data_IF_159441393722
#
_entry.id   IF_159441393722
#
_cell.length_a   1.000
_cell.length_b   1.000
_cell.length_c   1.000
_cell.angle_alpha   90.00
_cell.angle_beta   90.00
_cell.angle_gamma   90.00
#
_symmetry.space_group_name_H-M   'P 1'
#
loop_
_entity.id
_entity.type
_entity.pdbx_description
1 polymer ?
#
# COMPACT_ATOMS: atom_id res chain seq x y z
N UNK A 1 3.81 29.60 -27.16
CA UNK A 1 2.85 28.58 -27.67
C UNK A 1 2.75 27.44 -26.81
N UNK A 2 1.51 26.89 -26.62
CA UNK A 2 0.78 25.91 -25.85
C UNK A 2 1.60 24.43 -26.34
N UNK A 3 2.00 23.59 -25.91
CA UNK A 3 2.68 22.73 -26.74
C UNK A 3 2.52 21.09 -25.53
N UNK A 4 2.44 20.34 -25.95
CA UNK A 4 2.04 18.97 -25.54
C UNK A 4 3.62 18.47 -24.92
N UNK A 5 4.13 17.01 -24.36
CA UNK A 5 5.19 16.29 -23.34
C UNK A 5 5.91 16.26 -25.36
N UNK A 6 5.39 16.27 -26.18
CA UNK A 6 6.06 16.21 -27.60
C UNK A 6 7.12 17.40 -28.36
N UNK A 7 6.26 18.44 -27.21
CA UNK A 7 6.76 20.12 -28.08
C UNK A 7 5.95 20.02 -29.92
N UNK A 8 4.41 19.43 -29.67
CA UNK A 8 3.57 19.59 -30.64
C UNK A 8 2.69 20.26 -30.40
N UNK A 9 2.48 21.37 -31.32
CA UNK A 9 1.55 23.09 -30.48
C UNK A 9 -0.29 22.42 -30.59
N UNK A 10 -0.24 22.39 -29.48
CA UNK A 10 -2.47 22.29 -29.15
C UNK A 10 -2.73 22.80 -30.26
N UNK A 11 -2.84 23.51 -30.91
CA UNK A 11 -3.66 24.13 -32.07
C UNK A 11 -3.33 23.45 -33.06
N UNK A 12 -2.27 22.26 -33.14
CA UNK A 12 -1.88 21.54 -34.64
C UNK A 12 -1.98 20.08 -34.31
N UNK A 13 -3.15 19.79 -33.53
CA UNK A 13 -3.38 18.19 -32.92
C UNK A 13 -2.28 17.90 -31.83
N UNK A 14 -1.59 18.64 -31.11
CA UNK A 14 -1.07 18.28 -29.71
C UNK A 14 -2.13 17.96 -28.50
N UNK A 15 -1.43 17.43 -27.71
CA UNK A 15 -2.21 17.05 -26.66
C UNK A 15 -1.64 15.52 -25.51
N UNK A 16 -2.03 15.13 -24.76
CA UNK A 16 -1.76 14.56 -23.79
C UNK A 16 -2.80 13.53 -23.32
N UNK A 17 -2.86 12.00 -23.57
CA UNK A 17 -4.16 11.84 -22.80
C UNK A 17 -3.16 11.67 -20.85
N UNK A 18 -4.85 12.15 -20.12
CA UNK A 18 -4.55 12.10 -18.81
C UNK A 18 -5.55 10.78 -18.38
N UNK A 19 -6.29 10.41 -18.61
CA UNK A 19 -7.47 9.37 -18.48
C UNK A 19 -7.84 8.12 -20.24
N UNK A 20 -8.01 7.45 -20.11
CA UNK A 20 -8.73 6.91 -21.07
C UNK A 20 -9.94 6.00 -20.54
N UNK A 21 -10.71 5.41 -21.66
CA UNK A 21 -11.81 4.88 -21.47
C UNK A 21 -11.16 3.56 -20.97
N UNK A 22 -11.88 2.63 -20.19
CA UNK A 22 -11.31 0.97 -19.76
C UNK A 22 -12.59 0.86 -18.49
N UNK A 23 -12.40 -0.56 -18.32
CA UNK A 23 -13.01 -1.31 -17.15
C UNK A 23 -14.54 -0.37 -17.26
N UNK A 24 -15.24 -0.52 -18.05
CA UNK A 24 -16.85 -0.29 -18.06
C UNK A 24 -16.99 0.90 -17.92
N UNK A 25 -15.66 2.24 -18.04
CA UNK A 25 -15.93 3.68 -17.97
C UNK A 25 -15.54 4.12 -19.26
N UNK A 26 -16.61 4.93 -19.66
CA UNK A 26 -16.68 5.04 -20.91
C UNK A 26 -16.55 6.40 -21.11
N UNK A 27 -15.88 7.45 -22.10
CA UNK A 27 -16.37 9.02 -22.10
C UNK A 27 -15.19 9.56 -21.08
N UNK A 28 -14.77 9.25 -20.25
CA UNK A 28 -14.23 10.12 -19.20
C UNK A 28 -13.73 11.98 -19.72
N UNK A 29 -14.45 12.62 -19.06
CA UNK A 29 -13.95 14.28 -19.43
C UNK A 29 -14.47 15.42 -17.99
N UNK A 30 -14.80 16.19 -18.47
CA UNK A 30 -15.43 16.95 -17.35
C UNK A 30 -14.15 17.13 -16.45
N UNK A 31 -13.23 17.03 -16.32
CA UNK A 31 -12.66 17.11 -14.82
C UNK A 31 -12.35 18.20 -14.09
N UNK A 32 -12.10 18.12 -12.76
CA UNK A 32 -12.07 19.07 -11.89
C UNK A 32 -10.56 18.74 -11.24
N UNK A 33 -9.38 19.70 -10.47
CA UNK A 33 -8.29 19.39 -10.06
C UNK A 33 -8.98 20.01 -8.45
N UNK A 34 -8.53 19.08 -7.43
CA UNK A 34 -8.15 19.40 -5.68
C UNK A 34 -6.92 19.67 -4.97
N UNK A 35 -6.52 19.62 -4.35
CA UNK A 35 -5.40 19.48 -3.82
C UNK A 35 -6.27 19.08 -2.03
N UNK A 36 -6.10 17.67 -1.55
CA UNK A 36 -6.23 17.03 -0.54
C UNK A 36 -5.58 17.85 0.39
N UNK A 37 -3.68 17.44 0.70
CA UNK A 37 -2.97 17.53 1.43
C UNK A 37 -1.86 17.89 0.38
N UNK A 38 -0.55 17.89 1.08
CA UNK A 38 0.87 17.97 0.46
C UNK A 38 0.97 17.17 0.43
N UNK A 39 1.44 16.90 -1.04
CA UNK A 39 2.06 15.34 -1.87
C UNK A 39 0.68 14.69 -2.34
N UNK A 40 -0.48 15.21 -2.19
CA UNK A 40 -1.70 14.49 -2.57
C UNK A 40 -2.90 15.49 -3.22
N UNK A 41 -3.18 14.88 -4.55
CA UNK A 41 -4.06 15.86 -4.92
C UNK A 41 -4.96 14.72 -5.83
N UNK A 42 -5.99 14.88 -6.36
CA UNK A 42 -6.59 14.19 -7.13
C UNK A 42 -7.48 14.86 -8.23
N UNK A 43 -8.15 14.08 -9.09
CA UNK A 43 -8.96 14.86 -10.05
C UNK A 43 -10.41 14.36 -9.98
N UNK A 44 -11.73 14.56 -10.45
CA UNK A 44 -12.49 14.06 -10.53
C UNK A 44 -12.86 14.26 -12.16
N UNK A 45 -13.89 13.39 -12.28
CA UNK A 45 -13.85 13.07 -13.82
C UNK A 45 -15.20 12.34 -14.12
N UNK A 46 -16.37 12.53 -14.53
CA UNK A 46 -17.49 11.70 -14.87
C UNK A 46 -17.06 11.10 -16.12
N UNK A 47 -17.55 9.99 -16.02
CA UNK A 47 -17.67 8.77 -17.50
C UNK A 47 -19.15 8.20 -17.61
N UNK A 48 -19.31 7.69 -18.51
CA UNK A 48 -20.86 7.31 -18.43
C UNK A 48 -20.47 5.47 -18.30
N UNK A 49 -21.46 5.02 -17.33
CA UNK A 49 -21.50 3.78 -17.08
C UNK A 49 -22.92 2.80 -17.56
N UNK A 50 -23.06 1.86 -17.16
CA UNK A 50 -24.01 0.54 -17.15
C UNK A 50 -24.95 1.67 -18.85
N UNK A 51 -24.11 1.21 -19.88
CA UNK A 51 -24.85 1.86 -21.27
C UNK A 51 -25.99 0.58 -21.26
N UNK A 52 -26.68 -0.49 -20.76
CA UNK A 52 -27.27 -1.51 -20.65
C UNK A 52 -28.30 -0.38 -20.46
N UNK A 53 -28.45 0.19 -19.55
CA UNK A 53 -29.06 0.78 -18.59
C UNK A 53 -29.84 2.03 -19.05
N UNK A 54 -28.94 2.36 -20.60
CA UNK A 54 -28.95 4.06 -21.11
C UNK A 54 -28.08 5.28 -20.88
N UNK A 55 -26.79 4.79 -20.49
CA UNK A 55 -26.20 5.07 -19.74
C UNK A 55 -26.13 5.94 -19.27
N UNK A 56 -25.57 6.39 -17.70
CA UNK A 56 -25.63 7.09 -16.44
C UNK A 56 -24.16 7.84 -16.13
N UNK A 57 -24.03 9.32 -16.20
CA UNK A 57 -22.91 9.87 -15.67
C UNK A 57 -22.71 9.75 -14.36
N UNK A 58 -21.75 8.95 -13.82
CA UNK A 58 -21.21 9.08 -12.67
C UNK A 58 -19.87 9.67 -12.13
N UNK A 59 -19.61 10.37 -10.88
CA UNK A 59 -18.77 10.42 -10.83
C UNK A 59 -17.41 10.05 -10.11
N UNK A 60 -16.41 9.74 -11.16
CA UNK A 60 -15.08 9.33 -10.53
C UNK A 60 -14.33 10.52 -10.11
N UNK A 61 -13.84 9.57 -9.18
CA UNK A 61 -12.34 10.85 -8.58
C UNK A 61 -11.43 9.37 -8.24
N UNK A 62 -10.30 10.12 -8.83
CA UNK A 62 -8.49 9.71 -9.00
C UNK A 62 -7.51 10.30 -8.55
N UNK A 63 -6.36 9.55 -8.51
CA UNK A 63 -5.50 10.41 -8.04
C UNK A 63 -4.95 11.36 -9.01
N UNK A 64 -4.04 12.26 -8.97
CA UNK A 64 -3.48 13.09 -10.20
C UNK A 64 -2.29 12.54 -9.72
N UNK A 65 -1.47 12.52 -10.43
CA UNK A 65 -0.09 12.69 -10.39
C UNK A 65 0.64 13.19 -11.27
N UNK A 66 2.05 13.61 -11.34
CA UNK A 66 2.63 14.24 -11.99
C UNK A 66 3.98 13.17 -12.56
N UNK A 67 3.95 13.09 -14.14
CA UNK A 67 5.36 12.55 -14.22
C UNK A 67 6.09 13.99 -15.62
N UNK A 68 6.99 13.83 -15.17
CA UNK A 68 7.97 14.85 -15.73
C UNK A 68 6.98 16.52 -15.90
N UNK A 69 6.82 16.61 -15.41
CA UNK A 69 5.65 17.67 -15.18
C UNK A 69 4.59 17.69 -15.88
N UNK A 70 3.69 16.48 -16.64
CA UNK A 70 2.69 16.22 -16.74
C UNK A 70 1.61 15.50 -15.89
N UNK A 71 0.43 16.02 -16.02
CA UNK A 71 -0.79 15.05 -15.00
C UNK A 71 -1.52 14.29 -15.78
N UNK A 72 -1.09 12.71 -15.23
CA UNK A 72 -1.53 11.42 -14.82
C UNK A 72 -2.58 10.81 -13.98
N UNK A 73 -3.80 10.37 -14.27
CA UNK A 73 -4.31 9.84 -13.89
C UNK A 73 -4.19 8.80 -13.39
N UNK A 74 -3.83 8.37 -11.72
CA UNK A 74 -3.66 7.46 -11.09
C UNK A 74 -4.93 5.80 -11.13
N UNK A 75 -4.25 5.11 -10.35
CA UNK A 75 -5.13 3.98 -10.28
C UNK A 75 -5.67 4.22 -8.45
N UNK A 76 -6.93 4.21 -8.19
CA UNK A 76 -7.67 3.34 -7.42
C UNK A 76 -7.15 2.85 -6.55
N UNK A 77 -6.52 2.65 -5.50
CA UNK A 77 -5.57 1.55 -4.43
C UNK A 77 -6.42 0.51 -4.41
N UNK A 78 -6.00 -0.99 -4.94
CA UNK A 78 -6.95 -2.24 -5.65
C UNK A 78 -6.29 -3.10 -3.82
N UNK A 79 -7.59 -3.68 -3.57
CA UNK A 79 -7.36 -5.03 -2.57
C UNK A 79 -6.42 -5.89 -2.80
N UNK A 80 -5.75 -6.74 -1.85
CA UNK A 80 -4.93 -7.76 -2.38
C UNK A 80 -3.97 -7.91 -1.06
N UNK A 81 -2.89 -8.69 -1.32
CA UNK A 81 -1.64 -8.97 -0.41
C UNK A 81 -0.77 -8.21 -1.24
N UNK A 82 0.36 -7.83 -0.45
CA UNK A 82 1.04 -6.94 -1.10
C UNK A 82 2.30 -7.38 0.32
N UNK A 83 3.47 -6.68 -0.59
CA UNK A 83 4.87 -6.26 1.02
C UNK A 83 4.83 -4.68 0.79
N UNK A 84 4.70 -4.13 1.76
CA UNK A 84 4.74 -2.78 1.95
C UNK A 84 5.99 -2.42 2.04
N UNK A 85 6.75 -1.96 0.96
CA UNK A 85 8.58 -1.38 1.04
C UNK A 85 8.65 0.08 0.86
N UNK A 86 8.86 -0.02 2.29
CA UNK A 86 9.46 1.69 2.21
C UNK A 86 10.30 2.04 0.69
N UNK A 87 10.29 3.18 0.22
CA UNK A 87 11.21 4.27 -0.79
C UNK A 87 12.36 4.01 -0.35
N UNK A 88 12.73 3.78 0.64
CA UNK A 88 13.97 4.20 1.08
C UNK A 88 14.17 2.28 0.67
N UNK A 89 14.85 2.09 -0.18
CA UNK A 89 15.23 0.65 -0.78
C UNK A 89 15.40 -0.25 -0.32
N UNK A 90 14.96 -1.57 -0.47
CA UNK A 90 15.79 -2.61 0.00
C UNK A 90 14.73 -2.96 1.45
N UNK A 91 13.69 -2.36 1.97
CA UNK A 91 13.44 -2.17 3.31
C UNK A 91 11.67 -2.72 3.43
N UNK A 92 11.38 -3.66 4.04
CA UNK A 92 9.68 -3.80 4.03
C UNK A 92 9.47 -4.01 5.83
N UNK A 93 8.20 -3.39 6.14
CA UNK A 93 7.39 -2.97 6.77
C UNK A 93 7.26 -5.04 7.54
N UNK A 94 7.58 -5.53 8.46
CA UNK A 94 7.40 -6.78 9.12
C UNK A 94 6.82 -6.88 10.42
N UNK A 95 6.41 -8.41 10.74
CA UNK A 95 6.31 -8.37 12.17
C UNK A 95 7.58 -9.31 13.13
N UNK A 96 7.99 -7.84 13.98
CA UNK A 96 9.33 -8.83 14.71
C UNK A 96 9.08 -9.97 15.37
N UNK A 97 8.95 -11.02 14.73
CA UNK A 97 9.54 -12.18 14.76
C UNK A 97 10.65 -12.87 14.57
N UNK A 98 11.23 -14.22 15.08
CA UNK A 98 12.17 -14.67 14.88
C UNK A 98 11.99 -15.25 13.65
N UNK A 99 13.24 -15.53 12.63
CA UNK A 99 13.04 -16.11 11.47
C UNK A 99 13.35 -17.89 12.38
N UNK A 100 12.45 -18.61 11.66
CA UNK A 100 12.46 -20.28 11.11
C UNK A 100 13.33 -20.29 10.37
N UNK A 101 14.41 -20.49 10.80
CA UNK A 101 15.83 -20.77 10.02
C UNK A 101 15.56 -22.34 8.97
N UNK A 102 15.42 -22.01 7.72
CA UNK A 102 15.41 -23.12 6.70
C UNK A 102 16.66 -23.58 6.58
N UNK A 103 16.85 -24.88 7.46
CA UNK A 103 18.27 -25.07 6.99
C UNK A 103 18.22 -26.21 5.97
N UNK A 104 18.72 -25.49 4.97
CA UNK A 104 19.11 -25.74 4.03
C UNK A 104 20.78 -26.68 4.08
N UNK A 105 20.56 -27.91 3.93
CA UNK A 105 21.74 -28.72 3.47
C UNK A 105 22.33 -28.27 2.26
N UNK A 106 23.45 -27.88 2.39
CA UNK A 106 23.99 -27.07 1.33
C UNK A 106 24.96 -28.74 1.13
N UNK A 107 23.92 -29.59 0.40
CA UNK A 107 25.00 -30.64 -0.63
C UNK A 107 26.10 -29.72 -1.40
N UNK A 108 27.13 -29.83 -1.23
CA UNK A 108 28.24 -29.24 -1.90
C UNK A 108 28.28 -30.57 -3.08
N UNK A 109 28.39 -30.26 -4.27
CA UNK A 109 27.46 -31.03 -5.42
C UNK A 109 28.74 -31.88 -6.04
N UNK A 110 30.01 -31.67 -5.07
CA UNK A 110 31.50 -32.51 -5.07
C UNK A 110 31.50 -33.58 -3.92
N UNK A 111 31.01 -33.46 -3.06
CA UNK A 111 30.60 -34.15 -1.77
C UNK A 111 29.97 -35.45 -2.32
N UNK A 112 30.34 -36.80 -2.43
CA UNK A 112 29.65 -37.77 -2.63
C UNK A 112 29.51 -38.64 -1.37
N UNK A 113 28.07 -37.67 -0.73
CA UNK A 113 27.73 -38.17 0.33
C UNK A 113 26.50 -39.43 0.24
N UNK A 114 26.51 -40.42 0.31
CA UNK A 114 25.64 -41.32 0.04
C UNK A 114 24.53 -41.17 1.27
N UNK A 115 24.28 -40.47 2.09
CA UNK A 115 23.42 -40.37 2.74
C UNK A 115 22.04 -39.96 2.43
N UNK A 116 21.10 -40.72 2.34
CA UNK A 116 19.63 -40.36 1.84
C UNK A 116 19.18 -39.03 2.43
N UNK A 117 19.44 -38.17 0.70
CA UNK A 117 18.54 -37.07 1.52
C UNK A 117 17.19 -36.99 2.09
N UNK A 118 16.68 -36.98 2.99
CA UNK A 118 15.23 -36.90 3.60
C UNK A 118 14.75 -35.54 3.29
N UNK A 119 13.99 -35.17 2.86
CA UNK A 119 13.03 -34.30 2.14
C UNK A 119 13.12 -32.98 3.24
N UNK A 120 13.76 -32.30 2.84
CA UNK A 120 13.07 -30.99 4.44
C UNK A 120 11.79 -31.39 4.15
N UNK A 121 10.70 -30.87 5.40
CA UNK A 121 9.50 -31.04 5.16
C UNK A 121 9.09 -29.46 5.17
N UNK A 122 8.35 -29.30 3.68
CA UNK A 122 8.47 -27.81 3.34
C UNK A 122 7.30 -27.37 4.41
N UNK A 123 7.69 -26.50 4.85
CA UNK A 123 6.84 -25.56 6.16
C UNK A 123 5.72 -24.89 5.49
N UNK A 124 4.64 -25.04 5.76
CA UNK A 124 3.67 -24.32 5.47
C UNK A 124 3.64 -23.03 6.13
N UNK A 125 2.42 -22.39 5.33
CA UNK A 125 2.09 -20.82 5.87
C UNK A 125 1.84 -21.14 7.24
N UNK A 126 0.71 -22.11 7.61
CA UNK A 126 0.27 -22.36 8.76
C UNK A 126 1.41 -23.03 9.70
N UNK A 127 2.31 -23.73 9.86
CA UNK A 127 3.02 -24.69 10.63
C UNK A 127 4.32 -23.19 11.03
N UNK A 128 4.55 -22.31 10.18
CA UNK A 128 4.85 -20.68 10.47
C UNK A 128 4.15 -20.01 11.22
N UNK A 129 2.91 -19.71 11.38
CA UNK A 129 2.28 -18.53 11.92
C UNK A 129 2.41 -19.34 13.41
N UNK A 130 1.97 -20.81 13.70
CA UNK A 130 1.98 -21.57 14.42
C UNK A 130 2.74 -21.23 15.52
N UNK A 131 3.89 -20.94 15.20
CA UNK A 131 5.18 -20.45 15.78
C UNK A 131 5.48 -18.91 16.76
N UNK A 132 4.51 -18.43 15.89
CA UNK A 132 4.25 -16.65 16.55
C UNK A 132 3.61 -16.63 17.70
N UNK A 133 3.75 -15.48 17.99
CA UNK A 133 3.10 -15.25 19.63
C UNK A 133 1.48 -14.60 19.72
N UNK A 134 0.87 -15.07 20.42
CA UNK A 134 -0.23 -15.19 20.49
C UNK A 134 -0.82 -14.10 21.02
N UNK A 135 -0.28 -12.73 21.58
CA UNK A 135 -0.58 -11.28 21.63
C UNK A 135 -0.10 -10.44 21.39
N UNK A 136 0.34 -9.83 21.02
CA UNK A 136 0.55 -8.34 20.58
C UNK A 136 2.17 -8.89 19.92
N UNK A 137 2.43 -8.48 18.76
CA UNK A 137 3.54 -8.43 18.17
C UNK A 137 3.77 -6.87 17.63
N UNK A 138 5.15 -6.73 17.79
CA UNK A 138 5.77 -5.52 17.25
C UNK A 138 5.87 -5.63 16.06
N UNK A 139 6.10 -4.25 15.21
CA UNK A 139 6.21 -4.29 13.62
C UNK A 139 7.71 -3.86 13.35
N UNK A 140 8.45 -4.00 12.84
CA UNK A 140 9.70 -3.48 12.36
C UNK A 140 10.00 -3.33 11.28
N UNK A 141 10.93 -2.55 10.52
CA UNK A 141 11.72 -2.59 8.99
C UNK A 141 12.36 -3.43 9.01
N UNK A 142 12.30 -4.55 8.19
CA UNK A 142 13.43 -5.02 7.96
C UNK A 142 13.88 -5.24 6.57
N UNK A 143 15.25 -6.22 6.35
CA UNK A 143 15.23 -6.42 5.09
C UNK A 143 14.39 -7.13 4.00
N UNK A 144 13.80 -6.58 3.05
CA UNK A 144 13.35 -7.36 1.91
C UNK A 144 13.69 -8.49 1.87
N UNK A 145 12.97 -9.70 2.15
CA UNK A 145 13.29 -11.50 2.43
C UNK A 145 12.03 -11.91 1.24
N UNK A 146 10.85 -11.31 0.91
CA UNK A 146 9.47 -12.23 0.44
C UNK A 146 9.63 -13.45 1.26
N UNK A 147 9.23 -13.00 2.71
CA UNK A 147 8.79 -14.02 4.02
C UNK A 147 7.04 -13.46 4.36
N UNK A 148 6.75 -14.45 4.80
CA UNK A 148 5.20 -14.86 5.76
C UNK A 148 4.90 -13.46 6.45
N UNK A 149 5.95 -12.97 7.38
CA UNK A 149 6.19 -12.23 8.07
C UNK A 149 6.05 -10.47 7.71
N UNK A 150 6.31 -10.94 6.23
CA UNK A 150 6.34 -9.81 5.66
C UNK A 150 4.90 -9.32 4.33
N UNK A 151 4.39 -10.01 4.57
CA UNK A 151 3.11 -10.14 3.49
C UNK A 151 2.01 -9.64 4.80
N UNK A 152 1.61 -8.41 3.91
CA UNK A 152 -0.21 -7.78 4.54
C UNK A 152 -1.18 -7.93 3.18
N UNK A 153 -2.24 -8.49 3.45
CA UNK A 153 -3.42 -8.71 3.23
C UNK A 153 -4.16 -7.21 3.34
N UNK A 154 -4.38 -6.36 2.70
CA UNK A 154 -5.13 -5.15 2.46
C UNK A 154 -6.54 -5.35 1.71
N UNK A 155 -7.80 -5.07 2.80
CA UNK A 155 -8.95 -5.14 2.55
C UNK A 155 -9.85 -3.91 3.14
N UNK A 156 -10.57 -3.35 1.64
CA UNK A 156 -11.57 -2.28 2.15
C UNK A 156 -12.44 -2.90 3.33
N UNK A 157 -12.59 -1.66 4.36
CA UNK A 157 -13.56 -1.70 5.40
C UNK A 157 -14.99 -0.88 4.68
N UNK A 158 -15.83 -0.96 4.43
CA UNK A 158 -17.37 -0.23 3.81
C UNK A 158 -17.34 0.27 4.95
N UNK A 159 -17.78 -0.02 6.80
CA UNK A 159 -18.72 0.45 7.29
C UNK A 159 -17.83 1.25 8.30
N UNK A 160 -15.94 1.39 7.87
CA UNK A 160 -15.39 2.19 8.52
C UNK A 160 -15.15 3.70 7.98
N UNK A 161 -16.39 3.75 7.39
CA UNK A 161 -16.04 5.00 6.45
C UNK A 161 -15.48 5.24 5.31
N UNK A 162 -15.18 6.37 4.88
CA UNK A 162 -14.17 6.74 3.32
C UNK A 162 -13.61 8.05 3.23
N UNK A 163 -12.82 8.26 2.65
CA UNK A 163 -12.68 9.50 2.58
C UNK A 163 -11.91 10.10 0.97
N UNK A 164 -12.95 10.73 0.36
CA UNK A 164 -12.68 11.60 -0.57
C UNK A 164 -12.25 10.29 -2.18
N UNK A 165 -13.33 9.45 -2.08
CA UNK A 165 -13.34 8.34 -3.19
C UNK A 165 -12.68 6.88 -3.19
N UNK A 166 -12.14 7.07 -1.57
CA UNK A 166 -11.66 5.53 -1.51
C UNK A 166 -12.01 5.13 -0.06
N UNK A 167 -12.09 3.83 0.52
CA UNK A 167 -12.29 3.39 1.71
C UNK A 167 -11.30 3.88 2.71
N UNK A 168 -11.93 3.38 3.98
CA UNK A 168 -10.81 2.76 5.23
C UNK A 168 -10.24 1.30 4.35
N UNK A 169 -8.91 1.20 4.60
CA UNK A 169 -8.70 -0.37 4.85
C UNK A 169 -8.59 -1.12 6.09
N UNK A 170 -8.40 -2.49 6.36
CA UNK A 170 -7.96 -3.26 7.22
C UNK A 170 -6.57 -3.64 7.02
N UNK A 171 -5.32 -3.83 7.55
CA UNK A 171 -3.97 -4.13 7.36
C UNK A 171 -3.94 -4.91 7.77
N UNK A 172 -3.75 -7.03 7.56
CA UNK A 172 -3.35 -7.59 8.08
C UNK A 172 -2.27 -8.59 7.91
N UNK A 173 -1.94 -9.33 8.67
CA UNK A 173 -0.41 -10.28 8.21
C UNK A 173 -1.72 -11.91 7.26
N UNK A 174 -0.98 -11.60 5.95
CA UNK A 174 -1.65 -13.19 5.33
C UNK A 174 -1.89 -14.49 5.82
N UNK A 175 -3.28 -14.91 5.77
CA UNK A 175 -3.26 -16.22 6.43
C UNK A 175 -3.28 -15.83 7.71
N UNK A 176 -3.99 -14.49 8.34
CA UNK A 176 -4.22 -14.66 9.68
C UNK A 176 -5.60 -13.50 9.70
N UNK A 177 -5.75 -13.16 11.08
CA UNK A 177 -6.41 -11.72 11.30
C UNK A 177 -5.84 -11.14 12.22
N UNK A 178 -4.48 -11.17 12.59
CA UNK A 178 -3.89 -9.92 12.93
C UNK A 178 -3.49 -9.10 12.28
N UNK A 179 -4.38 -8.07 12.91
CA UNK A 179 -4.12 -6.45 12.47
C UNK A 179 -2.98 -5.71 12.51
N UNK A 180 -2.63 -4.54 11.98
CA UNK A 180 -1.98 -3.27 12.43
C UNK A 180 -2.65 -2.28 13.17
N UNK A 181 -2.39 -1.96 13.60
CA UNK A 181 -2.73 -0.87 14.52
C UNK A 181 -1.65 0.12 15.19
N UNK A 182 -2.44 1.38 15.79
CA UNK A 182 -1.52 2.53 15.77
C UNK A 182 -1.75 2.34 17.56
N UNK A 183 -0.81 2.91 18.13
CA UNK A 183 -0.51 3.16 19.50
C UNK A 183 -0.73 3.89 20.07
N UNK A 184 -1.13 4.67 21.68
CA UNK A 184 -0.88 6.13 21.93
C UNK A 184 0.37 6.76 22.09
N UNK A 185 1.10 5.83 21.90
CA UNK A 185 2.93 6.53 22.23
C UNK A 185 3.66 6.92 20.54
N UNK A 186 2.35 6.54 19.13
CA UNK A 186 2.64 6.97 18.04
C UNK A 186 3.69 5.79 17.43
N UNK A 187 3.22 4.90 18.02
CA UNK A 187 3.69 3.60 17.51
C UNK A 187 2.97 2.71 16.70
N UNK A 188 3.54 1.81 15.73
CA UNK A 188 2.61 0.46 15.35
C UNK A 188 2.97 -0.64 15.80
N UNK A 189 2.03 -2.05 15.77
CA UNK A 189 1.88 -3.19 16.25
C UNK A 189 1.29 -3.72 15.66
N UNK A 190 1.65 -4.89 15.32
CA UNK A 190 0.25 -5.91 15.37
C UNK A 190 -0.67 -6.16 16.68
N UNK A 191 -2.15 -6.60 16.66
CA UNK A 191 -3.12 -7.07 17.43
C UNK A 191 -3.86 -8.46 16.91
N UNK A 192 -3.86 -9.36 17.51
CA UNK A 192 -4.32 -10.97 17.18
C UNK A 192 -5.74 -10.94 16.76
N UNK A 193 -6.52 -9.17 16.80
CA UNK A 193 -7.57 -9.92 16.00
C UNK A 193 -7.95 -8.34 15.24
N UNK A 194 -8.25 -7.65 14.17
CA UNK A 194 -9.23 -6.97 13.80
C UNK A 194 -10.86 -7.12 14.33
N UNK A 195 -10.48 -5.69 14.70
CA UNK A 195 -12.40 -5.42 15.43
C UNK A 195 -13.09 -4.42 14.69
N UNK A 196 -12.36 -3.69 14.17
CA UNK A 196 -12.92 -2.35 13.41
C UNK A 196 -12.65 -1.10 14.10
N UNK A 197 -11.89 -1.61 15.23
CA UNK A 197 -11.31 0.29 15.88
C UNK A 197 -10.55 0.79 15.16
N UNK A 198 -10.70 2.44 15.49
CA UNK A 198 -10.50 3.68 14.80
C UNK A 198 -9.19 3.28 14.53
N UNK A 199 -7.98 2.75 15.34
CA UNK A 199 -6.60 3.18 15.32
C UNK A 199 -5.99 1.78 14.46
N UNK A 200 -7.67 0.60 14.36
CA UNK A 200 -6.83 -0.50 13.18
C UNK A 200 -7.41 -0.05 11.55
N UNK A 201 -8.11 0.73 11.43
CA UNK A 201 -8.28 1.28 10.03
C UNK A 201 -7.33 2.44 9.44
N UNK A 202 -7.17 1.91 8.20
CA UNK A 202 -6.31 3.04 7.46
C UNK A 202 -6.55 3.49 6.48
N UNK A 203 -6.03 4.85 6.21
CA UNK A 203 -6.32 5.68 4.33
C UNK A 203 -4.78 5.61 3.68
N UNK A 204 -4.94 4.99 2.60
CA UNK A 204 -3.81 4.93 1.94
C UNK A 204 -3.89 5.38 0.72
N UNK A 205 -3.23 7.03 0.60
CA UNK A 205 -3.12 7.82 -0.40
C UNK A 205 -1.82 7.76 -1.56
N UNK A 206 -2.49 7.82 -2.85
CA UNK A 206 -1.65 7.34 -3.35
C UNK A 206 -0.95 9.06 -3.96
N UNK A 207 0.19 9.44 -3.84
CA UNK A 207 1.07 10.78 -3.39
C UNK A 207 0.75 10.96 -5.22
N UNK A 208 1.62 12.20 -5.37
CA UNK A 208 1.79 12.99 -6.76
C UNK A 208 3.25 12.61 -7.50
N UNK A 209 4.18 12.10 -6.68
CA UNK A 209 4.90 11.49 -7.64
C UNK A 209 4.70 9.41 -7.30
N UNK A 210 3.35 8.86 -7.58
CA UNK A 210 2.76 7.81 -7.34
C UNK A 210 3.17 6.67 -6.34
N UNK A 211 4.27 7.30 -5.41
CA UNK A 211 4.59 6.58 -3.95
C UNK A 211 3.30 6.78 -3.09
N UNK A 212 3.28 5.78 -2.22
CA UNK A 212 2.13 5.89 -0.95
C UNK A 212 2.18 6.63 -0.25
N UNK A 213 1.51 7.50 1.06
CA UNK A 213 1.15 7.34 2.35
C UNK A 213 0.23 6.75 3.11
N UNK A 214 0.22 6.14 4.05
CA UNK A 214 0.06 5.24 4.95
C UNK A 214 -0.76 5.92 6.34
N UNK A 215 -1.48 5.91 6.62
CA UNK A 215 -2.01 6.64 7.81
C UNK A 215 -3.15 5.81 8.61
N UNK A 216 -3.10 5.73 10.10
CA UNK A 216 -4.31 5.44 10.46
C UNK A 216 -5.50 6.19 10.27
N UNK A 217 -6.51 6.14 10.97
CA UNK A 217 -7.63 6.80 11.39
C UNK A 217 -7.80 7.45 12.27
N UNK A 218 -7.00 7.25 13.14
CA UNK A 218 -6.98 7.78 14.54
C UNK A 218 -5.83 7.44 14.99
N UNK A 219 -5.18 7.87 16.14
CA UNK A 219 -3.80 7.76 16.42
C UNK A 219 -4.20 7.96 18.16
N UNK A 220 -4.27 6.81 19.33
CA UNK A 220 -5.00 6.61 20.68
C UNK A 220 -4.49 8.11 21.49
N UNK A 221 -5.16 8.78 22.03
CA UNK A 221 -4.98 10.07 22.62
C UNK A 221 -3.81 11.14 22.20
N UNK A 222 -4.07 11.56 20.61
CA UNK A 222 -4.06 12.71 20.02
C UNK A 222 -4.98 12.97 18.52
N UNK A 223 -5.29 14.23 18.12
CA UNK A 223 -5.98 14.34 17.26
C UNK A 223 -5.19 14.92 16.38
N UNK A 224 -4.01 14.69 15.88
CA UNK A 224 -2.46 14.75 15.01
C UNK A 224 -3.15 13.69 14.06
N UNK A 225 -3.17 14.32 12.74
CA UNK A 225 -2.82 13.47 11.43
C UNK A 225 -1.21 12.93 11.52
N UNK A 226 -0.88 11.40 11.83
CA UNK A 226 0.18 11.11 11.64
C UNK A 226 0.02 10.11 10.56
N UNK A 227 1.18 9.38 10.15
CA UNK A 227 1.66 8.76 9.09
C UNK A 227 2.60 7.80 8.89
N UNK A 228 2.52 6.77 8.79
CA UNK A 228 3.39 5.76 9.17
C UNK A 228 4.96 5.46 8.16
N UNK A 229 6.17 5.96 9.48
CA UNK A 229 7.16 6.02 9.14
C UNK A 229 8.32 5.01 8.96
N UNK A 230 9.32 5.25 8.08
CA UNK A 230 10.41 3.80 8.72
C UNK A 230 11.46 4.88 8.74
N UNK A 231 11.93 4.74 9.54
CA UNK A 231 13.42 5.00 10.31
C UNK A 231 14.34 4.17 10.69
N UNK A 232 15.83 3.92 10.14
CA UNK A 232 16.39 3.24 10.21
C UNK A 232 16.24 1.70 9.88
N UNK A 233 16.72 0.56 10.60
CA UNK A 233 16.10 -0.20 10.72
C UNK A 233 15.21 -1.08 12.46
N UNK A 234 14.95 -0.17 12.71
CA UNK A 234 13.94 0.00 14.22
C UNK A 234 12.60 0.14 14.05
N UNK A 235 11.92 -0.07 14.95
CA UNK A 235 10.22 0.02 15.10
C UNK A 235 9.94 1.21 14.18
N UNK A 236 8.76 0.83 13.13
CA UNK A 236 8.34 2.18 12.75
C UNK A 236 7.67 2.58 13.68
N UNK A 237 7.36 4.05 12.98
CA UNK A 237 6.43 4.82 13.99
C UNK A 237 5.82 6.05 13.15
N UNK A 238 4.57 6.11 13.81
CA UNK A 238 4.06 7.60 13.25
C UNK A 238 4.19 9.00 13.54
N UNK A 239 4.62 9.47 12.70
CA UNK A 239 5.13 11.17 12.27
C UNK A 239 4.18 11.64 11.32
N UNK A 240 4.48 13.06 11.41
CA UNK A 240 4.35 13.92 10.41
C UNK A 240 4.83 13.43 9.40
N UNK A 241 3.77 14.12 8.01
CA UNK A 241 4.42 13.47 6.67
C UNK A 241 5.17 14.57 6.22
N UNK A 242 5.93 13.85 5.43
CA UNK A 242 6.50 14.97 4.71
C UNK A 242 7.12 14.91 3.39
N UNK A 243 6.28 15.30 2.32
CA UNK A 243 6.65 14.85 0.52
C UNK A 243 8.20 14.54 0.28
N UNK A 244 8.99 15.31 0.99
CA UNK A 244 10.31 15.34 0.58
C UNK A 244 11.19 14.38 1.42
N UNK A 245 10.61 13.51 2.22
CA UNK A 245 11.17 12.57 2.80
C UNK A 245 10.65 11.58 2.21
N UNK A 246 11.64 10.04 1.85
CA UNK A 246 11.12 8.50 1.73
C UNK A 246 11.08 7.93 2.99
N UNK A 247 11.43 8.69 4.08
CA UNK A 247 10.56 7.27 5.57
C UNK A 247 9.24 7.44 5.35
N UNK A 248 8.36 8.35 4.59
CA UNK A 248 6.83 8.72 5.01
C UNK A 248 6.43 8.50 3.68
N UNK A 249 6.96 7.76 2.70
CA UNK A 249 6.73 7.02 2.03
C UNK A 249 6.93 5.53 1.06
N UNK A 250 5.78 4.71 0.83
CA UNK A 250 5.85 3.56 0.46
C UNK A 250 5.01 2.97 -0.71
N UNK A 251 5.35 2.22 -1.15
CA UNK A 251 5.15 1.15 -2.35
C UNK A 251 4.70 -0.18 -2.02
N UNK A 252 3.91 -0.80 -2.72
CA UNK A 252 3.49 -2.07 -2.42
C UNK A 252 3.77 -3.46 -3.74
N UNK A 253 4.02 -4.20 -3.53
CA UNK A 253 4.37 -5.29 -4.04
C UNK A 253 3.50 -5.73 -4.18
N UNK A 254 3.12 -6.35 -5.70
CA UNK A 254 2.06 -7.59 -5.36
C UNK A 254 3.01 -9.17 -5.74
N UNK A 255 2.54 -9.88 -4.85
CA UNK A 255 2.72 -11.35 -5.56
C UNK A 255 2.70 -12.20 -6.73
#
# INVERSE_FOLDING_TARGET
PYVDNMGRKMLEGGGKMVIAAGNRQTGPGHFGLFKVADGVEKMSCHFEADFDRGGRSVLGIRPLLWKNGWPVAGEVFKEGTYEIESERRGYALELAVDFVRMEYTRHRFWEKDDTPVVPLKSQTLEDVIETWPQGKINVRIGDYMFRPHQKWTITAVPDGGGYLGGPYYKIVIEGTNRALAATADAEVVTVPEFTGAPEQLWRIDQLTDGTYRIMPKEVPGTDKELVLVSVGNSTPSLGEFNMNSDNSKWNFRDH
#
